data_IF_208245683527
#
_entry.id   IF_208245683527
#
_cell.length_a   1.000
_cell.length_b   1.000
_cell.length_c   1.000
_cell.angle_alpha   90.00
_cell.angle_beta   90.00
_cell.angle_gamma   90.00
#
_symmetry.space_group_name_H-M   'P 1'
#
loop_
_entity.id
_entity.type
_entity.pdbx_description
1 polymer ?
#
# COMPACT_ATOMS: atom_id res chain seq x y z
N UNK A 1 6.66 2.52 7.04
CA UNK A 1 5.20 3.08 6.71
C UNK A 1 5.67 4.27 5.38
N UNK A 2 4.14 4.38 5.11
CA UNK A 2 4.38 5.58 3.36
C UNK A 2 3.01 6.18 3.94
N UNK A 3 2.80 6.98 3.09
CA UNK A 3 1.61 7.98 2.73
C UNK A 3 1.47 8.52 4.01
N UNK A 4 0.13 9.38 4.47
CA UNK A 4 -0.31 9.98 5.70
C UNK A 4 -2.21 9.98 5.99
N UNK A 5 -2.55 9.32 7.16
CA UNK A 5 -3.92 9.62 7.15
C UNK A 5 -4.23 9.71 8.69
N UNK A 6 -4.72 10.66 9.16
CA UNK A 6 -5.59 10.52 10.98
C UNK A 6 -7.02 9.71 11.17
N UNK A 7 -7.91 9.88 10.08
CA UNK A 7 -8.64 9.59 10.32
C UNK A 7 -9.40 8.01 9.16
N UNK A 8 -8.88 7.14 8.94
CA UNK A 8 -9.18 6.12 8.21
C UNK A 8 -10.52 5.47 8.34
N UNK A 9 -11.53 5.05 6.85
CA UNK A 9 -12.56 5.05 7.22
C UNK A 9 -12.54 3.27 7.06
N UNK A 10 -11.30 2.77 6.62
CA UNK A 10 -10.92 1.20 6.93
C UNK A 10 -9.70 1.13 6.72
N UNK A 11 -9.25 -0.13 7.32
CA UNK A 11 -7.60 -0.46 7.47
C UNK A 11 -8.13 -2.21 6.94
N UNK A 12 -7.50 -2.17 5.55
CA UNK A 12 -7.17 -3.74 5.22
C UNK A 12 -5.92 -4.67 6.42
N UNK A 13 -6.26 -5.64 6.44
CA UNK A 13 -4.99 -5.97 6.89
C UNK A 13 -4.76 -7.36 6.59
N UNK A 14 -3.45 -7.54 5.83
CA UNK A 14 -2.60 -8.67 5.78
C UNK A 14 -1.58 -9.26 6.60
N UNK A 15 -2.00 -10.80 6.96
CA UNK A 15 -0.78 -11.13 7.71
C UNK A 15 -1.54 -11.43 8.90
N UNK A 16 -0.70 -11.57 9.93
CA UNK A 16 -0.62 -12.09 11.52
C UNK A 16 -0.31 -10.83 12.29
N UNK A 17 -1.59 -10.45 13.27
CA UNK A 17 -1.03 -9.28 14.27
C UNK A 17 -1.10 -10.04 15.44
N UNK A 18 -1.20 -11.29 15.88
CA UNK A 18 -1.49 -12.04 17.33
C UNK A 18 0.02 -12.77 17.89
N UNK A 19 0.53 -13.50 17.11
CA UNK A 19 2.21 -14.42 16.84
C UNK A 19 3.00 -13.48 16.43
N UNK A 20 3.39 -13.43 15.39
CA UNK A 20 4.51 -12.98 14.65
C UNK A 20 4.28 -11.35 14.18
N UNK A 21 3.34 -10.73 14.69
CA UNK A 21 2.95 -8.96 14.02
C UNK A 21 3.65 -8.67 13.12
N UNK A 22 3.32 -10.08 12.17
CA UNK A 22 3.72 -9.85 10.40
C UNK A 22 2.68 -9.76 9.77
N UNK A 23 2.97 -7.99 9.19
CA UNK A 23 1.75 -7.73 8.90
C UNK A 23 1.49 -6.61 7.69
N UNK A 24 0.81 -6.29 7.02
CA UNK A 24 0.72 -5.64 5.66
C UNK A 24 -0.71 -4.53 6.33
N UNK A 25 -0.60 -3.41 6.47
CA UNK A 25 -1.85 -2.60 6.65
C UNK A 25 -2.07 -1.38 5.87
N UNK A 26 -3.17 -1.23 5.13
CA UNK A 26 -3.29 -0.24 4.39
C UNK A 26 -5.07 0.50 4.62
N UNK A 27 -4.11 1.69 4.81
CA UNK A 27 -5.41 2.51 5.48
C UNK A 27 -5.95 3.32 4.51
N UNK A 28 -7.32 2.89 4.19
CA UNK A 28 -8.29 3.55 3.33
C UNK A 28 -9.08 4.68 3.47
N UNK A 29 -8.84 5.62 2.54
CA UNK A 29 -10.10 7.02 2.83
C UNK A 29 -10.81 7.23 1.31
N UNK A 30 -11.79 7.48 0.83
CA UNK A 30 -12.46 7.95 -0.18
C UNK A 30 -12.50 6.82 -1.53
N UNK A 31 -11.85 5.28 -0.96
CA UNK A 31 -12.01 3.96 -1.21
C UNK A 31 -10.35 4.18 -2.07
N UNK A 32 -10.07 4.76 -1.83
CA UNK A 32 -8.47 4.97 -1.94
C UNK A 32 -7.05 4.01 -0.88
N UNK A 33 -6.08 3.87 -0.79
CA UNK A 33 -4.98 3.64 -0.22
C UNK A 33 -4.63 5.00 0.09
N UNK A 34 -4.61 5.19 0.99
CA UNK A 34 -3.52 6.75 1.52
C UNK A 34 -2.50 7.29 2.68
N UNK A 35 -2.44 5.53 3.18
CA UNK A 35 -0.92 5.34 4.08
C UNK A 35 -0.97 3.62 3.53
N UNK A 36 0.49 3.62 4.26
CA UNK A 36 0.82 2.05 4.27
C UNK A 36 1.73 1.82 5.52
N UNK A 37 1.33 0.61 6.82
CA UNK A 37 2.00 0.07 7.36
C UNK A 37 2.71 -1.39 7.64
N UNK A 38 4.01 -1.67 7.47
CA UNK A 38 4.29 -3.24 7.16
C UNK A 38 5.16 -3.28 8.42
N UNK A 39 5.00 -4.80 8.87
CA UNK A 39 6.04 -5.59 10.03
C UNK A 39 6.47 -6.41 9.14
N UNK A 40 8.00 -7.29 9.18
CA UNK A 40 8.48 -8.30 8.78
C UNK A 40 8.14 -8.68 7.75
N UNK A 41 7.46 -7.87 6.87
CA UNK A 41 7.91 -8.08 4.92
C UNK A 41 9.05 -7.39 4.66
N UNK A 42 9.14 -8.26 3.27
CA UNK A 42 9.63 -7.53 1.69
C UNK A 42 9.40 -5.91 1.61
N UNK A 43 10.43 -5.25 1.27
CA UNK A 43 9.55 -3.45 1.40
C UNK A 43 9.13 -3.22 0.36
N UNK A 44 7.26 -3.57 0.71
CA UNK A 44 6.27 -2.88 0.12
C UNK A 44 6.12 -1.56 0.32
N UNK A 45 6.19 -1.30 1.93
CA UNK A 45 6.14 0.12 2.26
C UNK A 45 6.90 1.38 0.76
N UNK A 46 8.06 0.89 0.47
CA UNK A 46 9.14 1.75 0.02
C UNK A 46 8.44 1.74 -1.59
N UNK A 47 7.86 0.05 -2.37
CA UNK A 47 7.16 0.33 -2.96
C UNK A 47 5.83 1.03 -3.45
N UNK A 48 4.81 1.17 -2.20
CA UNK A 48 3.89 2.32 -2.44
C UNK A 48 4.53 3.64 -2.04
N UNK A 49 5.06 3.82 -1.38
CA UNK A 49 5.80 5.31 -1.16
C UNK A 49 6.04 5.80 -3.06
N UNK A 50 7.18 4.89 -3.46
CA UNK A 50 7.03 5.26 -5.17
C UNK A 50 5.87 5.50 -5.67
N UNK A 51 4.94 4.86 -5.64
CA UNK A 51 3.04 4.66 -6.11
C UNK A 51 3.06 6.23 -6.30
N UNK A 52 2.92 6.65 -4.58
CA UNK A 52 2.49 8.05 -3.46
C UNK A 52 3.36 9.22 -4.93
N UNK A 53 4.52 8.63 -5.10
CA UNK A 53 5.43 9.66 -5.72
C UNK A 53 4.92 9.95 -6.75
N UNK A 54 4.74 9.25 -7.37
CA UNK A 54 4.28 9.49 -8.90
C UNK A 54 2.81 10.08 -9.08
N UNK A 55 2.04 10.04 -8.00
CA UNK A 55 0.50 10.63 -7.88
C UNK A 55 -0.34 9.40 -8.49
N UNK A 56 0.06 8.55 -8.42
CA UNK A 56 -0.60 7.34 -8.77
C UNK A 56 -2.10 7.17 -7.14
N UNK A 57 -3.08 6.63 -7.68
CA UNK A 57 -3.57 5.97 -6.89
C UNK A 57 -4.00 4.40 -6.49
N UNK A 58 -3.66 3.89 -5.43
CA UNK A 58 -4.19 2.46 -5.49
C UNK A 58 -5.87 2.54 -4.86
N UNK A 59 -6.51 1.84 -5.67
CA UNK A 59 -7.82 1.87 -5.25
C UNK A 59 -7.69 0.26 -4.23
N UNK A 60 -8.75 0.72 -3.11
CA UNK A 60 -8.96 -0.63 -2.19
C UNK A 60 -9.39 -2.20 -2.72
N UNK A 61 -10.17 -2.16 -3.61
CA UNK A 61 -10.19 -3.09 -4.23
C UNK A 61 -9.20 -3.62 -5.03
N UNK A 62 -7.77 -3.37 -5.26
CA UNK A 62 -7.44 -4.04 -5.59
C UNK A 62 -6.17 -4.49 -4.62
N UNK A 63 -5.66 -4.09 -3.81
CA UNK A 63 -5.53 -4.47 -2.09
C UNK A 63 -6.21 -5.49 -0.80
N UNK A 64 -7.21 -5.29 -1.41
CA UNK A 64 -8.59 -5.98 -0.40
C UNK A 64 -8.28 -7.38 -0.37
N UNK A 65 -7.87 -8.39 -1.32
CA UNK A 65 -7.62 -9.74 -1.64
C UNK A 65 -6.02 -9.83 -2.44
N UNK A 66 -5.84 -9.08 -2.82
CA UNK A 66 -3.83 -9.05 -2.95
C UNK A 66 -3.25 -8.58 -2.40
N UNK A 67 -2.30 -8.31 -1.23
CA UNK A 67 -1.20 -7.88 -0.35
C UNK A 67 -0.44 -6.85 -1.44
N UNK A 68 -0.56 -7.69 -2.58
CA UNK A 68 0.88 -7.00 -4.07
C UNK A 68 0.42 -5.93 -5.00
N UNK A 69 -1.45 -6.14 -5.14
CA UNK A 69 -1.90 -5.70 -6.07
C UNK A 69 -1.73 -4.06 -6.31
N UNK A 70 -0.72 -3.56 -5.79
CA UNK A 70 -0.97 -2.15 -6.19
C UNK A 70 0.63 -2.59 -7.41
N UNK A 71 0.99 -3.32 -7.18
CA UNK A 71 2.64 -3.62 -8.17
C UNK A 71 2.21 -3.03 -9.93
N UNK A 72 0.64 -3.37 -9.68
CA UNK A 72 0.45 -2.89 -11.27
C UNK A 72 0.67 -1.01 -11.95
N UNK A 73 0.51 -0.58 -10.78
CA UNK A 73 1.20 0.58 -10.67
C UNK A 73 2.74 1.15 -10.64
N UNK A 74 3.18 -0.01 -10.70
CA UNK A 74 4.46 0.40 -10.70
C UNK A 74 5.29 0.63 -12.21
N UNK A 75 4.76 -0.69 -12.89
CA UNK A 75 4.69 -1.10 -13.90
C UNK A 75 5.63 -0.22 -15.17
N UNK A 76 5.53 1.36 -14.81
CA UNK A 76 6.16 2.12 -15.84
C UNK A 76 7.64 2.40 -15.70
N UNK A 77 8.43 2.03 -14.62
CA UNK A 77 10.10 1.67 -15.17
C UNK A 77 10.44 1.25 -16.04
N UNK A 78 10.00 0.59 -16.87
CA UNK A 78 10.68 0.64 -18.42
C UNK A 78 10.53 1.91 -19.48
N UNK A 79 9.68 2.60 -19.20
CA UNK A 79 9.95 4.59 -19.71
C UNK A 79 10.75 5.37 -18.87
N UNK A 80 12.21 5.89 -19.37
CA UNK A 80 12.84 7.02 -18.73
C UNK A 80 11.55 7.88 -18.97
N UNK A 81 11.48 9.00 -17.95
CA UNK A 81 11.13 10.22 -18.36
C UNK A 81 11.81 11.43 -19.81
N UNK A 82 11.51 11.90 -20.43
CA UNK A 82 12.02 12.56 -21.47
C UNK A 82 12.10 13.63 -20.85
#
# INVERSE_FOLDING_TARGET
>A
YAGYTRDPENVIIHGDLDDEFKFVAYYIVDGFVRAVAQSKYEPLTSEVAEVFYYKKNIRKEDVENDIYGYRKYLDFKTRRPE
#
